data_IF_090917401639
#
_entry.id   IF_090917401639
#
_cell.length_a   1.000
_cell.length_b   1.000
_cell.length_c   1.000
_cell.angle_alpha   90.00
_cell.angle_beta   90.00
_cell.angle_gamma   90.00
#
_symmetry.space_group_name_H-M   'P 1'
#
loop_
_entity.id
_entity.type
_entity.pdbx_description
1 polymer ?
#
# COMPACT_ATOMS: atom_id res chain seq x y z
N UNK A 1 -15.21 16.19 -21.42
CA UNK A 1 -14.71 16.42 -19.64
C UNK A 1 -15.98 16.40 -18.60
N UNK A 2 -16.66 16.10 -19.05
CA UNK A 2 -17.97 16.34 -17.78
C UNK A 2 -18.41 15.06 -17.01
N UNK A 3 -17.26 14.10 -16.99
CA UNK A 3 -17.33 12.76 -16.03
C UNK A 3 -16.25 12.30 -15.40
N UNK A 4 -15.37 13.03 -14.85
CA UNK A 4 -13.91 12.72 -14.87
C UNK A 4 -13.79 12.90 -13.09
N UNK A 5 -14.86 13.98 -12.75
CA UNK A 5 -15.41 14.23 -11.37
C UNK A 5 -15.54 13.38 -10.33
N UNK A 6 -16.46 12.33 -11.42
CA UNK A 6 -17.06 11.39 -10.07
C UNK A 6 -16.12 10.11 -9.91
N UNK A 7 -15.10 9.90 -10.55
CA UNK A 7 -14.12 8.87 -10.20
C UNK A 7 -13.02 9.75 -9.23
N UNK A 8 -12.73 10.86 -9.56
CA UNK A 8 -11.49 11.22 -8.54
C UNK A 8 -12.16 11.96 -7.34
N UNK A 9 -13.83 11.90 -6.93
CA UNK A 9 -13.98 12.10 -5.71
C UNK A 9 -14.13 10.85 -5.47
N UNK A 10 -14.18 9.71 -5.91
CA UNK A 10 -14.74 8.37 -5.27
C UNK A 10 -13.67 7.77 -5.04
N UNK A 11 -12.14 8.01 -5.75
CA UNK A 11 -10.72 8.03 -5.55
C UNK A 11 -10.07 8.48 -4.24
N UNK A 12 -10.75 9.50 -3.58
CA UNK A 12 -10.60 10.41 -2.55
C UNK A 12 -11.16 10.14 -1.63
N UNK A 13 -12.55 9.69 -1.70
CA UNK A 13 -13.13 9.16 -0.57
C UNK A 13 -12.53 8.07 -0.01
N UNK A 14 -12.04 6.74 -0.89
CA UNK A 14 -11.27 5.49 -0.65
C UNK A 14 -9.84 5.94 0.44
N UNK A 15 -9.10 7.10 -0.10
CA UNK A 15 -8.17 7.65 0.88
C UNK A 15 -8.64 7.43 2.52
N UNK A 16 -9.46 8.47 2.60
CA UNK A 16 -9.75 8.89 3.69
C UNK A 16 -10.18 8.13 4.76
N UNK A 17 -11.05 7.02 4.41
CA UNK A 17 -11.60 5.69 5.12
C UNK A 17 -9.94 4.82 5.18
N UNK A 18 -8.99 5.03 4.23
CA UNK A 18 -7.55 4.10 4.77
C UNK A 18 -6.64 4.67 5.58
N UNK A 19 -7.14 5.88 5.97
CA UNK A 19 -6.09 6.82 6.21
C UNK A 19 -6.50 7.01 8.10
N UNK A 20 -8.04 6.62 7.96
CA UNK A 20 -8.68 6.30 9.32
C UNK A 20 -8.49 5.42 9.76
N UNK A 21 -8.38 4.04 9.19
CA UNK A 21 -8.31 2.76 10.05
C UNK A 21 -7.20 2.49 10.62
N UNK A 22 -5.76 3.01 10.47
CA UNK A 22 -4.31 3.17 11.00
C UNK A 22 -3.64 1.33 10.60
N UNK A 23 -4.44 0.62 10.30
CA UNK A 23 -4.12 -0.52 9.66
C UNK A 23 -4.29 -0.83 8.39
N UNK A 24 -4.59 0.48 7.36
CA UNK A 24 -4.10 0.16 6.15
C UNK A 24 -3.32 1.06 5.54
N UNK A 25 -2.38 0.75 4.47
CA UNK A 25 -1.66 1.54 3.94
C UNK A 25 -1.63 1.11 2.32
N UNK A 26 -2.20 2.37 1.25
CA UNK A 26 -2.00 1.92 0.17
C UNK A 26 -0.91 2.92 -0.81
N UNK A 27 0.08 2.48 -1.76
CA UNK A 27 0.62 3.05 -2.29
C UNK A 27 0.66 2.71 -4.11
N UNK A 28 2.19 2.70 -4.57
CA UNK A 28 2.48 2.46 -6.13
C UNK A 28 3.73 1.86 -6.06
N UNK A 29 3.62 0.62 -6.61
CA UNK A 29 4.60 0.13 -6.95
C UNK A 29 5.53 0.95 -8.58
N UNK A 30 6.90 1.16 -7.93
CA UNK A 30 7.91 2.18 -8.86
C UNK A 30 9.23 1.26 -9.41
N UNK A 31 9.01 1.38 -11.08
CA UNK A 31 10.26 0.70 -11.50
C UNK A 31 9.42 -0.07 -12.56
N UNK A 32 9.58 -1.44 -12.41
CA UNK A 32 9.69 -2.40 -13.41
C UNK A 32 9.64 -3.85 -12.89
N UNK A 33 8.12 -4.16 -12.35
CA UNK A 33 6.78 -3.90 -12.83
C UNK A 33 6.65 -2.30 -12.28
N UNK A 34 5.91 -1.43 -13.08
CA UNK A 34 5.31 -0.27 -11.76
C UNK A 34 3.57 -0.55 -11.69
N UNK A 35 2.83 -0.03 -10.35
CA UNK A 35 1.63 -1.08 -10.53
C UNK A 35 1.53 0.03 -8.64
N UNK A 36 0.19 -0.68 -8.47
CA UNK A 36 -0.53 -0.16 -7.33
C UNK A 36 0.06 -1.71 -5.99
N UNK A 37 -0.32 -1.06 -5.00
CA UNK A 37 0.47 -1.72 -3.93
C UNK A 37 -0.69 -1.46 -2.87
N UNK A 38 -0.84 -2.51 -1.63
CA UNK A 38 -1.87 -2.29 -0.58
C UNK A 38 -1.39 -3.15 0.51
N UNK A 39 -1.39 -2.93 1.32
CA UNK A 39 -0.61 -3.51 2.96
C UNK A 39 -2.24 -3.14 3.95
N UNK A 40 -2.51 -4.35 4.45
CA UNK A 40 -3.28 -4.52 5.76
C UNK A 40 -2.23 -5.14 6.86
N UNK A 41 -2.20 -3.93 7.67
CA UNK A 41 -1.76 -4.07 9.52
C UNK A 41 -2.73 -5.00 10.02
N UNK A 42 -1.89 -6.51 10.24
CA UNK A 42 -2.83 -7.33 11.17
C UNK A 42 -2.77 -7.00 12.79
N UNK A 43 -1.74 -6.23 12.97
CA UNK A 43 -1.42 -5.98 14.24
C UNK A 43 -0.32 -5.04 14.08
N UNK A 44 0.71 -4.84 15.54
CA UNK A 44 1.80 -4.36 15.77
C UNK A 44 3.17 -4.94 14.73
N UNK A 45 3.04 -6.43 14.65
CA UNK A 45 3.89 -6.95 14.47
C UNK A 45 3.63 -7.91 13.00
N UNK A 46 2.41 -7.83 12.10
CA UNK A 46 1.86 -8.41 11.32
C UNK A 46 1.20 -7.66 10.16
N UNK A 47 1.54 -8.06 9.12
CA UNK A 47 0.67 -7.20 7.57
C UNK A 47 0.77 -7.98 6.91
N UNK A 48 0.14 -8.04 5.81
CA UNK A 48 -0.45 -9.00 4.30
C UNK A 48 -0.18 -6.91 3.70
N UNK A 49 0.88 -7.62 2.37
CA UNK A 49 0.96 -6.99 1.10
C UNK A 49 0.65 -7.73 0.42
N UNK A 50 -0.09 -6.96 -0.69
CA UNK A 50 -0.52 -7.11 -1.60
C UNK A 50 -0.52 -6.43 -2.86
N UNK A 51 0.37 -6.65 -4.71
CA UNK A 51 0.17 -5.90 -5.33
C UNK A 51 0.22 -6.55 -6.89
N UNK A 52 0.00 -5.74 -7.53
CA UNK A 52 -0.38 -5.53 -8.95
C UNK A 52 0.28 -4.31 -9.83
N UNK A 53 1.40 -5.16 -10.60
CA UNK A 53 1.91 -4.31 -11.68
C UNK A 53 2.05 -4.95 -12.87
N UNK A 54 2.30 -4.31 -14.32
CA UNK A 54 2.48 -4.49 -15.62
C UNK A 54 4.23 -3.97 -15.73
N UNK A 55 4.36 -4.64 -16.69
CA UNK A 55 6.09 -4.83 -16.96
C UNK A 55 6.15 -5.27 -18.68
N UNK A 56 6.48 -4.39 -19.06
CA UNK A 56 6.43 -5.02 -20.65
C UNK A 56 5.26 -4.86 -21.49
N UNK A 57 5.42 -6.46 -20.92
CA UNK A 57 3.75 -7.17 -21.92
C UNK A 57 3.63 -7.77 -20.62
N UNK A 58 3.49 -7.95 -19.40
CA UNK A 58 3.38 -9.10 -18.31
C UNK A 58 2.88 -8.31 -16.95
N UNK A 59 1.91 -9.44 -16.73
CA UNK A 59 1.21 -8.44 -15.42
C UNK A 59 2.15 -9.27 -14.11
N UNK A 60 2.38 -8.60 -13.47
CA UNK A 60 2.63 -9.26 -12.29
C UNK A 60 1.72 -8.89 -11.01
N UNK A 61 1.20 -9.83 -10.61
CA UNK A 61 0.37 -9.84 -9.03
C UNK A 61 1.12 -10.70 -7.89
N UNK A 62 1.48 -10.25 -6.44
CA UNK A 62 1.67 -11.05 -5.69
C UNK A 62 1.37 -10.95 -4.25
N UNK A 63 1.32 -11.24 -3.21
CA UNK A 63 0.77 -11.13 -2.18
C UNK A 63 1.70 -12.13 -1.14
N UNK A 64 2.30 -10.90 0.12
CA UNK A 64 2.89 -11.43 0.61
C UNK A 64 2.98 -11.24 2.01
N UNK A 65 3.06 -12.31 3.09
CA UNK A 65 3.45 -12.22 4.42
C UNK A 65 4.17 -11.42 5.14
N UNK A 66 3.99 -10.64 5.84
CA UNK A 66 5.17 -9.90 6.35
C UNK A 66 5.16 -10.07 8.38
N UNK A 67 6.40 -10.27 8.86
CA UNK A 67 6.92 -10.38 10.07
C UNK A 67 7.56 -8.92 10.57
N UNK A 68 6.94 -8.34 11.01
CA UNK A 68 8.00 -7.17 12.00
C UNK A 68 8.36 -7.54 13.15
N UNK A 69 10.47 -8.18 13.15
CA UNK A 69 10.77 -8.23 14.55
C UNK A 69 11.58 -6.53 15.23
N UNK A 70 10.58 -6.56 16.40
CA UNK A 70 10.70 -5.68 17.14
C UNK A 70 12.35 -5.32 17.95
N UNK A 71 13.06 -4.61 18.10
CA UNK A 71 14.02 -4.17 18.60
C UNK A 71 15.48 -4.91 17.90
N UNK A 72 15.61 -5.30 17.11
CA UNK A 72 16.76 -6.09 16.71
C UNK A 72 17.90 -5.40 15.75
N UNK A 73 17.21 -4.06 15.85
CA UNK A 73 18.22 -2.81 15.70
C UNK A 73 18.04 -2.12 16.56
N UNK A 74 18.94 -1.15 16.98
CA UNK A 74 18.88 -0.13 18.37
C UNK A 74 18.63 1.03 17.56
N UNK A 75 17.43 1.39 17.09
CA UNK A 75 16.90 2.41 16.39
C UNK A 75 15.73 2.95 16.78
N UNK A 76 15.39 4.08 17.48
CA UNK A 76 13.92 4.52 16.87
C UNK A 76 13.47 4.62 15.66
N UNK A 77 12.16 3.57 16.33
CA UNK A 77 11.49 3.50 14.91
C UNK A 77 10.86 4.47 14.21
N UNK A 78 12.01 4.38 12.74
CA UNK A 78 11.27 5.81 11.54
C UNK A 78 9.83 5.27 11.03
N UNK A 79 8.91 5.97 11.74
CA UNK A 79 7.86 5.54 10.81
C UNK A 79 7.86 6.85 9.65
N UNK A 80 8.66 6.40 8.43
CA UNK A 80 7.95 7.41 7.23
C UNK A 80 6.50 7.05 6.94
N UNK A 81 5.84 7.87 6.88
CA UNK A 81 4.64 8.04 6.14
C UNK A 81 5.07 9.07 4.91
N UNK A 82 5.21 8.14 3.74
CA UNK A 82 4.74 8.63 2.78
C UNK A 82 3.78 8.52 2.30
#
# INVERSE_FOLDING_TARGET
>A
MKNILLPCIFVLMFATIASAAHNFGAGFILGDPSGLTAKIFMGKSDAIDIGIGESADDLYIYADYLRHFHGVFPINELVFYL
#
